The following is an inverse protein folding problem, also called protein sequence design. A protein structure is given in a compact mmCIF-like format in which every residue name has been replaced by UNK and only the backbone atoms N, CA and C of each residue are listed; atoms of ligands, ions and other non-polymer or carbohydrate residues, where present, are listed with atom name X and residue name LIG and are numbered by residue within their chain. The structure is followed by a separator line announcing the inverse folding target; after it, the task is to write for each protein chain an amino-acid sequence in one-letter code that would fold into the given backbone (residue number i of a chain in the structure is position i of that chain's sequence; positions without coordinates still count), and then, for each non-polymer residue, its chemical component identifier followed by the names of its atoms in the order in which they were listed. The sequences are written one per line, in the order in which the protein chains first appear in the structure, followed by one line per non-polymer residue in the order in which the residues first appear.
data_IF_442661397120
#
_entry.id   IF_442661397120
#
_cell.length_a   1.000
_cell.length_b   1.000
_cell.length_c   1.000
_cell.angle_alpha   90.00
_cell.angle_beta   90.00
_cell.angle_gamma   90.00
#
_symmetry.space_group_name_H-M   'P 1'
#
loop_
_entity.id
_entity.type
_entity.pdbx_description
1 polymer ?
#
# COMPACT_ATOMS: atom_id res chain seq x y z
N UNK A 1 -20.14 -13.65 -11.89
CA UNK A 1 -19.29 -12.78 -13.04
C UNK A 1 -18.12 -11.28 -12.88
N UNK A 2 -18.43 -10.89 -11.88
CA UNK A 2 -17.53 -9.56 -11.32
C UNK A 2 -16.18 -9.89 -11.01
N UNK A 3 -16.07 -11.03 -10.15
CA UNK A 3 -14.61 -12.32 -9.57
C UNK A 3 -14.25 -12.62 -10.98
N UNK A 4 -14.37 -12.99 -12.24
CA UNK A 4 -13.89 -13.65 -13.26
C UNK A 4 -13.19 -12.64 -14.29
N UNK A 5 -13.36 -11.52 -14.19
CA UNK A 5 -13.52 -10.45 -14.81
C UNK A 5 -11.64 -9.84 -14.30
N UNK A 6 -11.71 -9.77 -12.64
CA UNK A 6 -10.75 -9.51 -11.86
C UNK A 6 -9.45 -9.91 -12.12
N UNK A 7 -9.63 -11.28 -12.00
CA UNK A 7 -8.58 -12.80 -11.87
C UNK A 7 -8.15 -12.69 -13.71
N UNK A 8 -9.47 -12.31 -14.37
CA UNK A 8 -8.40 -12.49 -16.00
C UNK A 8 -7.80 -10.98 -16.45
N UNK A 9 -8.15 -9.96 -15.55
CA UNK A 9 -7.15 -8.28 -15.94
C UNK A 9 -6.54 -8.62 -15.48
N UNK A 10 -5.90 -9.17 -13.93
CA UNK A 10 -4.72 -9.69 -13.50
C UNK A 10 -3.74 -10.45 -14.45
N UNK A 11 -4.38 -11.79 -14.91
CA UNK A 11 -3.75 -12.62 -15.98
C UNK A 11 -3.00 -11.99 -16.88
N UNK A 12 -3.84 -11.07 -17.19
CA UNK A 12 -3.39 -10.42 -18.63
C UNK A 12 -2.47 -9.31 -18.52
N UNK A 13 -2.30 -8.76 -17.58
CA UNK A 13 -1.44 -7.64 -17.13
C UNK A 13 -0.23 -8.49 -16.58
N UNK A 14 -0.30 -9.53 -15.72
CA UNK A 14 0.94 -10.21 -15.68
C UNK A 14 1.28 -10.95 -16.67
N UNK A 15 0.46 -11.44 -18.02
CA UNK A 15 0.95 -12.11 -18.83
C UNK A 15 1.37 -11.17 -19.89
N UNK A 16 1.21 -9.75 -20.02
CA UNK A 16 1.45 -8.98 -21.11
C UNK A 16 2.91 -8.17 -20.62
N UNK A 17 3.37 -7.96 -19.00
CA UNK A 17 4.63 -8.10 -18.76
C UNK A 17 5.61 -9.08 -19.14
N UNK A 18 4.99 -10.25 -19.62
CA UNK A 18 5.91 -11.31 -19.76
C UNK A 18 6.50 -11.10 -21.52
N UNK A 19 5.33 -10.64 -21.82
CA UNK A 19 5.47 -10.71 -23.77
C UNK A 19 6.39 -9.64 -24.23
N UNK A 20 6.46 -8.70 -23.28
CA UNK A 20 7.08 -7.67 -23.80
C UNK A 20 8.85 -7.15 -23.70
N UNK A 21 9.31 -9.17 -23.42
CA UNK A 21 10.93 -9.00 -23.54
C UNK A 21 11.69 -9.18 -24.66
N UNK A 22 11.22 -9.41 -25.35
CA UNK A 22 12.32 -9.23 -26.95
C UNK A 22 12.57 -7.90 -27.52
N UNK A 23 13.74 -7.49 -26.58
CA UNK A 23 14.49 -6.39 -26.55
C UNK A 23 14.40 -5.80 -25.53
N UNK A 24 13.79 -5.74 -24.26
CA UNK A 24 14.30 -4.61 -23.28
C UNK A 24 15.29 -5.30 -22.23
N UNK A 25 16.62 -4.97 -22.10
CA UNK A 25 17.30 -5.03 -21.29
C UNK A 25 16.47 -4.86 -19.53
N UNK A 26 16.56 -6.82 -19.43
CA UNK A 26 16.16 -6.81 -18.00
C UNK A 26 16.71 -6.39 -17.27
N UNK A 27 16.83 -5.26 -15.97
CA UNK A 27 17.51 -5.07 -14.98
C UNK A 27 18.95 -6.35 -14.71
N UNK A 28 19.88 -6.66 -14.68
CA UNK A 28 20.69 -7.15 -14.01
C UNK A 28 20.71 -7.41 -12.41
N UNK A 29 20.35 -6.05 -11.82
CA UNK A 29 20.27 -5.75 -10.92
C UNK A 29 19.19 -5.36 -10.32
N UNK A 30 18.48 -5.59 -9.05
CA UNK A 30 17.20 -5.07 -8.83
C UNK A 30 17.30 -5.37 -7.15
N UNK A 31 16.50 -5.25 -6.38
CA UNK A 31 15.72 -5.83 -4.99
C UNK A 31 14.08 -6.12 -4.88
N UNK A 32 14.01 -7.53 -4.47
CA UNK A 32 12.50 -7.63 -3.99
C UNK A 32 12.38 -7.07 -2.24
N UNK A 33 11.29 -6.46 -2.37
CA UNK A 33 11.28 -6.25 -0.82
C UNK A 33 9.46 -6.92 -0.32
N UNK A 34 9.65 -7.63 0.88
CA UNK A 34 8.82 -8.17 1.47
C UNK A 34 8.92 -7.76 3.23
N UNK A 35 7.46 -7.22 3.77
CA UNK A 35 7.10 -6.68 4.56
C UNK A 35 5.84 -6.10 5.27
N UNK A 36 5.88 -5.57 6.44
CA UNK A 36 4.38 -5.78 7.45
C UNK A 36 4.36 -3.92 7.15
N UNK A 37 2.76 -3.49 6.91
CA UNK A 37 3.17 -2.46 7.01
C UNK A 37 2.00 -2.24 7.97
N UNK A 38 1.83 -0.93 8.45
CA UNK A 38 0.78 0.07 9.09
C UNK A 38 0.31 0.79 8.22
N UNK A 39 -0.88 1.15 8.04
CA UNK A 39 -1.52 1.89 7.03
C UNK A 39 -2.53 3.40 8.05
N UNK A 40 -2.37 4.10 8.01
CA UNK A 40 -3.29 4.97 9.01
C UNK A 40 -3.97 5.97 7.92
N UNK A 41 -5.43 5.72 8.14
CA UNK A 41 -6.34 5.75 7.11
C UNK A 41 -7.33 6.97 7.43
N UNK A 42 -7.79 7.98 6.78
CA UNK A 42 -9.03 8.84 7.39
C UNK A 42 -10.52 8.44 6.35
N UNK A 43 -10.68 7.26 5.76
CA UNK A 43 -11.54 6.40 4.99
C UNK A 43 -12.56 6.71 5.93
N UNK A 44 -12.41 6.91 7.20
CA UNK A 44 -13.49 6.80 8.19
C UNK A 44 -14.26 8.42 8.83
N UNK A 45 -14.85 8.84 9.41
CA UNK A 45 -14.59 10.02 10.36
C UNK A 45 -13.60 10.31 11.18
N UNK A 46 -13.28 9.26 11.94
CA UNK A 46 -12.06 9.31 12.78
C UNK A 46 -10.96 7.86 11.75
N UNK A 47 -10.03 8.58 12.26
CA UNK A 47 -8.68 7.80 11.53
C UNK A 47 -8.53 6.58 12.26
N UNK A 48 -8.58 5.62 11.24
CA UNK A 48 -8.05 4.78 11.39
C UNK A 48 -6.78 3.94 11.63
N UNK A 49 -6.47 2.92 12.00
CA UNK A 49 -5.41 1.63 11.54
C UNK A 49 -5.41 0.88 10.69
N UNK A 50 -5.15 0.61 9.47
CA UNK A 50 -5.05 -0.69 9.03
C UNK A 50 -3.98 -1.20 9.10
N UNK A 51 -3.56 -2.56 9.76
CA UNK A 51 -2.43 -3.74 9.15
C UNK A 51 -2.23 -4.13 7.93
N UNK A 52 -1.07 -5.09 7.65
CA UNK A 52 -1.12 -5.50 6.27
C UNK A 52 0.67 -5.98 6.11
N UNK A 53 0.59 -6.35 4.54
CA UNK A 53 1.56 -6.56 3.68
C UNK A 53 1.69 -5.57 2.72
N UNK A 54 3.29 -5.86 2.44
CA UNK A 54 3.87 -4.77 1.25
C UNK A 54 4.86 -5.65 0.57
N UNK A 55 4.69 -5.97 -0.86
CA UNK A 55 5.51 -6.34 -1.40
C UNK A 55 6.48 -5.66 -2.23
N UNK A 56 7.61 -5.27 -2.77
CA UNK A 56 7.77 -4.62 -4.32
C UNK A 56 8.89 -4.86 -4.66
N UNK A 57 8.77 -4.69 -6.29
CA UNK A 57 10.31 -5.07 -6.64
C UNK A 57 10.68 -3.49 -7.67
N UNK A 58 11.70 -4.07 -7.32
CA UNK A 58 12.73 -2.92 -7.70
C UNK A 58 13.45 -3.38 -9.17
N UNK A 59 13.85 -2.41 -9.82
CA UNK A 59 14.64 -2.95 -11.12
C UNK A 59 15.68 -1.66 -11.54
N UNK A 60 16.75 -1.74 -11.46
CA UNK A 60 17.62 -0.31 -11.32
C UNK A 60 18.23 -0.32 -12.88
N UNK A 61 17.81 0.91 -13.39
CA UNK A 61 17.83 1.73 -14.67
C UNK A 61 18.90 2.35 -14.73
N UNK A 62 19.59 3.05 -13.62
CA UNK A 62 21.30 3.64 -13.94
C UNK A 62 21.57 3.40 -11.84
N UNK A 63 22.94 3.85 -11.74
CA UNK A 63 23.18 3.55 -10.21
C UNK A 63 22.23 4.32 -8.97
N UNK A 64 21.74 5.60 -9.40
CA UNK A 64 21.20 6.12 -8.43
C UNK A 64 19.46 6.11 -8.97
N UNK A 65 18.73 5.41 -9.97
CA UNK A 65 17.91 5.62 -10.54
C UNK A 65 17.07 4.30 -10.60
N UNK A 66 16.03 3.97 -9.95
CA UNK A 66 15.22 2.27 -10.45
C UNK A 66 13.68 2.82 -10.77
N UNK A 67 13.10 1.73 -11.54
CA UNK A 67 11.99 1.62 -11.42
C UNK A 67 10.98 0.65 -10.07
N UNK A 68 10.11 1.05 -9.17
CA UNK A 68 9.69 0.13 -8.24
C UNK A 68 8.29 -0.03 -8.99
N UNK A 69 7.76 -1.52 -9.06
CA UNK A 69 6.56 -1.91 -8.19
C UNK A 69 6.21 -2.09 -7.37
N UNK A 70 4.56 -1.60 -6.59
CA UNK A 70 4.33 -1.64 -5.23
C UNK A 70 3.24 -2.66 -5.37
N UNK A 71 3.23 -3.48 -4.22
CA UNK A 71 1.64 -4.36 -4.14
C UNK A 71 1.49 -4.33 -2.99
N UNK A 72 0.27 -3.74 -2.08
CA UNK A 72 -0.06 -3.38 -0.66
C UNK A 72 -1.33 -4.25 -0.29
N UNK A 73 -1.54 -4.64 0.86
CA UNK A 73 -2.82 -5.34 1.16
C UNK A 73 -2.91 -4.83 2.92
N UNK A 74 -3.77 -3.87 3.22
CA UNK A 74 -4.17 -3.28 4.53
C UNK A 74 -5.68 -4.60 4.79
N UNK A 75 -5.89 -4.64 6.30
CA UNK A 75 -6.60 -5.04 6.53
C UNK A 75 -7.28 -4.74 8.22
N UNK A 76 -8.62 -4.01 8.40
CA UNK A 76 -8.44 -3.53 10.09
C UNK A 76 -10.39 -3.21 10.05
N UNK A 77 -10.54 -3.00 11.11
CA UNK A 77 -11.70 -2.33 11.53
C UNK A 77 -11.87 -1.15 11.79
N UNK A 78 -12.45 -0.06 11.10
CA UNK A 78 -12.80 1.63 11.58
C UNK A 78 -13.84 2.01 11.79
N UNK A 79 -14.02 2.53 13.09
CA UNK A 79 -14.68 2.89 14.18
C UNK A 79 -15.46 4.06 13.05
N UNK A 80 -16.49 3.98 13.01
CA UNK A 80 -17.44 5.28 12.31
C UNK A 80 -18.43 6.09 13.36
N UNK A 81 -18.29 5.65 14.57
CA UNK A 81 -18.31 6.64 15.61
C UNK A 81 -19.54 5.60 15.95
N UNK A 82 -20.09 6.03 17.65
CA UNK A 82 -21.14 5.74 18.37
C UNK A 82 -22.81 6.77 18.25
N UNK A 83 -23.41 5.67 17.81
CA UNK A 83 -25.00 5.63 17.92
C UNK A 83 -25.71 5.33 19.57
N UNK A 84 -25.75 6.78 20.18
CA UNK A 84 -26.61 6.23 21.30
C UNK A 84 -28.05 6.68 21.25
N UNK A 85 -29.26 6.34 21.42
CA UNK A 85 -30.48 6.31 21.48
C UNK A 85 -30.77 7.47 22.19
N UNK A 86 -31.08 8.20 22.25
CA UNK A 86 -31.90 9.45 23.05
C UNK A 86 -32.82 8.93 23.59
N UNK A 87 -32.84 8.60 25.24
CA UNK A 87 -33.59 8.03 26.22
C UNK A 87 -34.66 9.21 26.68
N UNK A 88 -35.98 9.02 26.52
CA UNK A 88 -36.81 10.12 27.26
C UNK A 88 -36.44 10.34 28.79
N UNK A 89 -36.51 11.07 29.48
CA UNK A 89 -36.26 11.57 30.95
C UNK A 89 -37.36 10.32 31.50
N UNK A 90 -35.97 9.89 32.47
CA UNK A 90 -36.98 8.72 33.30
C UNK A 90 -36.81 7.35 32.38
N UNK A 91 -36.63 6.87 31.24
CA UNK A 91 -35.87 5.54 30.97
C UNK A 91 -34.17 5.25 31.54
N UNK A 92 -33.82 4.09 32.17
CA UNK A 92 -32.95 3.66 32.04
C UNK A 92 -32.16 3.35 31.13
N UNK A 93 -30.76 3.51 31.81
CA UNK A 93 -29.43 3.52 30.14
C UNK A 93 -29.49 3.35 29.04
N UNK A 94 -29.51 3.64 27.90
CA UNK A 94 -29.49 3.22 26.62
C UNK A 94 -27.53 3.44 26.30
N UNK A 95 -27.57 2.28 26.52
CA UNK A 95 -26.52 1.81 26.26
C UNK A 95 -25.73 2.51 24.74
N UNK A 96 -24.89 2.86 24.82
CA UNK A 96 -24.28 3.24 23.38
C UNK A 96 -23.79 2.47 22.41
N UNK A 97 -24.02 2.08 21.36
CA UNK A 97 -23.58 1.38 20.47
C UNK A 97 -22.20 1.24 19.26
N UNK A 98 -20.89 1.01 19.28
CA UNK A 98 -20.30 1.24 18.71
C UNK A 98 -20.06 0.60 17.23
N UNK A 99 -20.00 1.25 15.68
CA UNK A 99 -20.56 0.38 14.59
C UNK A 99 -18.77 0.29 13.89
N UNK A 100 -18.69 -0.71 14.28
CA UNK A 100 -17.32 -1.58 13.39
C UNK A 100 -17.36 -1.52 11.97
N UNK A 101 -16.66 -1.22 10.81
CA UNK A 101 -16.51 -1.39 9.87
C UNK A 101 -15.35 -1.80 9.27
N UNK A 102 -15.60 -3.29 8.81
CA UNK A 102 -14.64 -4.14 8.48
C UNK A 102 -14.04 -3.91 7.06
N UNK A 103 -12.81 -3.70 6.81
CA UNK A 103 -12.27 -2.64 5.56
C UNK A 103 -11.07 -3.52 5.13
N UNK A 104 -10.67 -3.71 3.86
CA UNK A 104 -9.72 -4.35 3.16
C UNK A 104 -9.41 -3.63 2.01
N UNK A 105 -8.04 -2.78 2.09
CA UNK A 105 -7.69 -1.77 1.28
C UNK A 105 -6.30 -3.07 0.90
N UNK A 106 -6.05 -2.82 -1.14
CA UNK A 106 -5.59 -3.03 -2.15
C UNK A 106 -4.63 -2.32 -2.45
N UNK A 107 -3.64 -1.74 -2.87
CA UNK A 107 -3.51 -0.40 -3.82
C UNK A 107 -2.16 -1.57 -4.72
N UNK A 108 -2.23 -1.28 -6.01
CA UNK A 108 -1.17 -1.49 -6.77
C UNK A 108 -0.38 -0.01 -7.93
N UNK A 109 1.11 -0.18 -7.46
CA UNK A 109 1.39 1.16 -7.98
C UNK A 109 2.60 0.82 -8.48
N UNK A 110 3.51 2.25 -9.12
CA UNK A 110 4.20 1.69 -9.60
C UNK A 110 5.22 3.43 -9.93
N UNK A 111 6.05 3.63 -9.99
CA UNK A 111 7.09 4.77 -10.29
C UNK A 111 8.34 4.62 -10.40
N UNK A 112 9.40 6.04 -10.27
CA UNK A 112 10.41 6.12 -9.75
C UNK A 112 10.99 6.27 -8.71
N UNK A 113 12.08 5.41 -8.47
CA UNK A 113 12.74 5.36 -6.79
C UNK A 113 14.12 6.16 -6.98
N UNK A 114 14.98 6.76 -6.46
CA UNK A 114 15.68 7.73 -6.90
C UNK A 114 16.79 6.88 -5.37
N UNK A 115 17.66 6.27 -5.20
CA UNK A 115 18.72 6.32 -3.78
C UNK A 115 19.97 6.08 -3.97
N UNK A 116 20.68 5.81 -2.84
CA UNK A 116 22.41 6.26 -3.32
C UNK A 116 22.55 5.12 -1.97
N UNK A 117 24.05 4.32 -2.08
CA UNK A 117 24.71 3.78 -1.24
C UNK A 117 25.70 4.21 -0.67
N UNK A 118 25.86 4.13 0.83
CA UNK A 118 26.58 5.33 1.48
C UNK A 118 26.93 4.51 2.82
N UNK A 119 27.94 3.44 2.97
CA UNK A 119 28.38 1.95 3.70
C UNK A 119 27.41 1.04 3.73
N UNK A 120 26.91 0.63 4.74
CA UNK A 120 25.78 0.09 4.72
C UNK A 120 24.24 0.96 4.81
N UNK A 121 24.15 1.89 4.49
CA UNK A 121 22.91 2.08 4.37
C UNK A 121 22.65 2.65 2.97
N UNK A 122 21.30 2.64 2.96
CA UNK A 122 20.93 2.54 1.46
C UNK A 122 19.62 3.76 1.56
N UNK A 123 19.96 5.22 2.08
CA UNK A 123 18.12 5.88 2.01
C UNK A 123 18.14 6.14 0.41
N UNK A 124 16.45 6.09 0.54
CA UNK A 124 15.90 6.46 -1.10
C UNK A 124 14.61 7.07 -0.86
N UNK A 125 14.28 7.50 -2.02
CA UNK A 125 12.83 8.56 -2.55
C UNK A 125 11.98 7.67 -3.27
N UNK A 126 10.88 7.67 -3.43
CA UNK A 126 10.32 7.39 -4.19
C UNK A 126 8.58 8.43 -4.84
N UNK A 127 8.43 8.04 -5.65
CA UNK A 127 7.23 8.70 -5.97
C UNK A 127 6.52 7.56 -7.00
N UNK A 128 5.19 7.14 -6.47
CA UNK A 128 4.48 6.20 -7.34
C UNK A 128 3.30 6.60 -7.52
N UNK A 129 2.61 5.53 -8.64
CA UNK A 129 1.04 6.17 -9.19
C UNK A 129 0.41 4.78 -9.42
N UNK A 130 -0.65 4.75 -9.55
CA UNK A 130 -1.42 3.48 -9.56
C UNK A 130 -3.32 3.46 -9.64
N UNK A 131 -3.35 2.51 -8.81
CA UNK A 131 -4.91 1.93 -8.49
C UNK A 131 -5.10 1.55 -6.91
N UNK A 132 -5.78 1.98 -6.05
CA UNK A 132 -6.16 1.60 -4.75
C UNK A 132 -7.77 1.10 -4.87
N UNK A 133 -7.83 -0.10 -4.38
CA UNK A 133 -8.85 -1.24 -4.50
C UNK A 133 -9.24 -0.77 -2.89
N UNK A 134 -10.80 -0.59 -2.07
CA UNK A 134 -10.92 -0.68 -1.14
C UNK A 134 -12.51 -1.53 -0.92
N UNK A 135 -12.45 -2.68 -0.51
CA UNK A 135 -13.97 -2.87 0.28
C UNK A 135 -14.32 -2.74 1.52
N UNK A 136 -15.32 -2.21 2.03
CA UNK A 136 -15.73 -2.13 2.78
C UNK A 136 -17.15 -2.62 3.28
N UNK A 137 -17.43 -3.40 3.93
CA UNK A 137 -18.75 -4.43 4.23
C UNK A 137 -18.83 -4.81 3.09
N UNK A 138 -20.75 -4.38 2.34
CA UNK A 138 -21.33 -4.37 1.09
C UNK A 138 -20.87 -3.65 -0.10
N UNK A 139 -19.90 -2.56 0.68
CA UNK A 139 -19.36 -1.82 -0.88
C UNK A 139 -17.97 -1.66 -1.19
N UNK A 140 -17.69 -1.30 -2.19
CA UNK A 140 -16.44 -1.33 -2.56
C UNK A 140 -16.10 -0.33 -4.15
N UNK A 141 -15.07 0.05 -3.82
CA UNK A 141 -14.40 1.25 -4.74
C UNK A 141 -13.15 1.38 -5.38
N UNK A 142 -12.54 1.83 -6.57
CA UNK A 142 -11.34 1.53 -7.30
C UNK A 142 -11.62 2.64 -7.46
N UNK A 143 -10.22 3.75 -7.21
CA UNK A 143 -9.69 4.80 -7.89
C UNK A 143 -8.34 4.96 -8.07
N UNK A 144 -8.00 5.88 -8.96
CA UNK A 144 -6.49 6.54 -9.20
C UNK A 144 -5.69 6.61 -7.33
N UNK A 145 -4.51 5.90 -7.16
CA UNK A 145 -3.57 6.66 -6.18
C UNK A 145 -2.28 6.88 -6.16
N UNK A 146 -1.63 8.01 -5.47
CA UNK A 146 -0.86 8.38 -5.49
C UNK A 146 0.81 8.42 -4.55
N UNK A 147 1.48 7.68 -4.62
CA UNK A 147 2.21 7.88 -3.03
C UNK A 147 3.47 8.46 -3.47
N UNK A 148 3.91 9.07 -2.35
CA UNK A 148 4.98 10.26 -2.14
C UNK A 148 6.21 9.87 -0.62
N UNK A 149 6.66 8.56 -0.63
CA UNK A 149 7.97 8.41 0.34
C UNK A 149 9.12 8.24 0.07
N UNK A 150 9.64 7.39 0.69
CA UNK A 150 11.17 7.47 0.82
C UNK A 150 11.34 6.71 2.36
N UNK A 151 12.46 5.87 2.21
CA UNK A 151 13.18 4.97 3.49
C UNK A 151 14.56 4.63 3.49
N UNK A 152 15.17 3.50 4.25
CA UNK A 152 16.46 3.41 4.16
C UNK A 152 16.93 1.71 4.41
N UNK A 153 17.46 1.72 3.54
CA UNK A 153 17.73 0.50 3.70
C UNK A 153 19.48 0.09 4.27
N UNK A 154 19.26 -1.07 5.79
CA UNK A 154 20.40 -1.18 5.85
C UNK A 154 21.29 -2.66 5.44
N UNK A 155 21.99 -3.12 4.93
CA UNK A 155 22.71 -4.08 4.52
C UNK A 155 23.22 -5.28 5.96
N UNK A 156 22.73 -6.12 6.17
CA UNK A 156 22.60 -7.39 6.55
C UNK A 156 23.86 -8.15 6.26
N UNK A 157 23.64 -8.59 5.22
CA UNK A 157 24.35 -9.57 4.32
C UNK A 157 24.49 -8.73 2.86
N UNK A 158 25.34 -9.35 2.28
CA UNK A 158 25.72 -9.40 0.87
C UNK A 158 23.97 -9.08 -0.30
N UNK A 159 23.75 -9.98 0.01
CA UNK A 159 22.20 -9.56 -0.95
C UNK A 159 20.84 -9.46 0.17
N UNK A 160 20.85 -9.31 1.36
CA UNK A 160 20.10 -9.08 2.20
C UNK A 160 20.19 -7.68 3.28
N UNK A 161 18.97 -6.76 3.33
CA UNK A 161 19.37 -5.64 3.58
C UNK A 161 17.90 -5.83 4.74
N UNK A 162 18.16 -4.87 5.98
CA UNK A 162 16.37 -4.62 6.40
C UNK A 162 16.25 -3.26 6.06
N UNK A 163 14.70 -2.75 5.46
CA UNK A 163 14.40 -1.62 5.42
C UNK A 163 13.25 -1.06 6.45
N UNK A 164 13.04 0.07 6.44
CA UNK A 164 12.14 0.58 6.49
C UNK A 164 11.44 1.98 6.19
N UNK A 165 10.30 1.89 5.72
CA UNK A 165 10.01 3.21 5.07
C UNK A 165 9.09 4.11 5.23
N UNK A 166 8.79 5.31 4.58
CA UNK A 166 7.40 5.79 5.06
C UNK A 166 6.71 6.67 3.79
N UNK A 167 5.47 6.76 3.52
CA UNK A 167 4.94 6.89 2.79
C UNK A 167 3.18 7.68 2.73
N UNK A 168 3.19 8.95 2.28
CA UNK A 168 1.83 9.91 2.11
C UNK A 168 1.37 9.37 0.95
N UNK A 169 0.32 8.42 1.11
CA UNK A 169 -0.58 7.87 0.14
C UNK A 169 -2.01 8.60 -0.50
N UNK A 170 -2.22 9.01 -1.48
CA UNK A 170 -3.35 9.94 -1.74
C UNK A 170 -4.12 8.25 -2.31
N UNK A 171 -5.29 8.70 -1.97
CA UNK A 171 -6.64 8.16 -2.87
C UNK A 171 -7.42 8.95 -3.08
N UNK A 172 -8.39 8.90 -3.74
CA UNK A 172 -9.60 9.50 -3.88
C UNK A 172 -11.04 8.45 -4.15
N UNK A 173 -11.47 7.75 -2.67
CA UNK A 173 -12.66 7.05 -2.84
C UNK A 173 -14.08 7.63 -2.81
N UNK A 174 -15.01 6.97 -3.04
CA UNK A 174 -16.03 7.50 -3.12
C UNK A 174 -16.37 8.36 -3.47
N UNK A 175 -15.82 9.63 -4.46
CA UNK A 175 -15.57 10.87 -4.57
C UNK A 175 -14.67 11.74 -3.37
N UNK A 176 -14.47 11.51 -2.37
CA UNK A 176 -13.60 12.38 -1.81
C UNK A 176 -12.00 11.78 -1.69
N UNK A 177 -11.43 13.06 -1.62
CA UNK A 177 -10.05 12.36 -1.29
C UNK A 177 -9.20 12.23 -0.19
N UNK A 178 -8.62 11.40 0.04
CA UNK A 178 -8.30 10.49 1.11
C UNK A 178 -6.91 10.83 1.35
N UNK A 179 -6.15 11.39 2.27
CA UNK A 179 -4.70 11.49 2.79
C UNK A 179 -4.19 10.75 4.02
N UNK A 180 -3.12 9.34 3.35
CA UNK A 180 -3.29 8.43 4.47
C UNK A 180 -1.36 8.44 4.97
N UNK A 181 -1.29 7.75 5.73
CA UNK A 181 -0.10 7.59 5.73
C UNK A 181 0.61 5.73 6.01
N UNK A 182 1.46 5.86 5.59
CA UNK A 182 1.88 4.55 5.61
C UNK A 182 3.42 4.21 5.80
N UNK A 183 3.11 3.38 6.99
CA UNK A 183 4.88 2.61 7.42
C UNK A 183 4.74 1.67 7.42
N UNK A 184 6.20 1.00 6.59
CA UNK A 184 6.30 -0.20 6.25
C UNK A 184 7.97 -1.11 6.88
N UNK A 185 7.81 -2.19 7.36
CA UNK A 185 9.15 -2.56 7.36
C UNK A 185 8.95 -4.25 7.44
N UNK A 186 11.08 -4.44 7.03
CA UNK A 186 10.74 -5.90 6.22
C UNK A 186 11.98 -5.94 5.62
N UNK A 187 11.57 -7.03 5.36
CA UNK A 187 13.56 -7.55 4.24
C UNK A 187 13.37 -7.29 3.07
N UNK A 188 14.63 -7.16 2.46
CA UNK A 188 14.64 -6.70 0.71
C UNK A 188 15.84 -7.97 0.59
N UNK A 189 15.80 -8.72 -0.87
CA UNK A 189 16.91 -9.64 -1.21
C UNK A 189 17.26 -8.55 -2.58
N UNK A 190 18.27 -8.60 -2.88
CA UNK A 190 19.68 -7.62 -3.70
C UNK A 190 20.02 -9.27 -4.59
N UNK A 191 19.47 -8.92 -5.81
CA UNK A 191 20.04 -9.76 -7.10
C UNK A 191 20.84 -8.49 -8.09
#
# INVERSE_FOLDING_TARGET
MRKTVIVAAFAVLAFGLCAGIAGAQVPTSGNVYFGYTYYNTNLAPNRGGLNGWQGTLEGKLFPLLGIVADLTGQYGSLDLGEICPVVPIGGGGGGCTTFNLSTHEYNAMFGPRVGTTIGKFRPFGEFEIGIGHVAASSQSNTSFATALGGGMDYKIFHAVAWRVEGDYVHTRFFSAGQNNVRISTGIVLRF
#
